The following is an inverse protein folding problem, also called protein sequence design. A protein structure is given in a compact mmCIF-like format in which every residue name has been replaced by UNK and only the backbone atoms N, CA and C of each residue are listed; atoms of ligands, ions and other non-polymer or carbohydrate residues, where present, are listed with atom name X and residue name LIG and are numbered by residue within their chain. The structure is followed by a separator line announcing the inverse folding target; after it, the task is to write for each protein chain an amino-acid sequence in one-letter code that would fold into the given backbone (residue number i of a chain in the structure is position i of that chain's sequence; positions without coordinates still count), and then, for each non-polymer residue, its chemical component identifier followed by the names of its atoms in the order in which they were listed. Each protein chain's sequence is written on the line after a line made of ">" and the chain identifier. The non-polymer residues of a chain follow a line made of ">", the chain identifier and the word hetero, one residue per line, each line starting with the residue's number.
data_IF_207218892656
#
_entry.id   IF_207218892656
#
_cell.length_a   1.000
_cell.length_b   1.000
_cell.length_c   1.000
_cell.angle_alpha   90.00
_cell.angle_beta   90.00
_cell.angle_gamma   90.00
#
_symmetry.space_group_name_H-M   'P 1'
#
loop_
_entity.id
_entity.type
_entity.pdbx_description
1 polymer ?
#
# COMPACT_ATOMS: atom_id res chain seq x y z
N UNK A 1 -21.69 34.22 11.52
CA UNK A 1 -19.74 34.06 11.32
C UNK A 1 -20.49 32.36 10.78
N UNK A 2 -20.50 31.96 9.58
CA UNK A 2 -20.78 30.55 9.02
C UNK A 2 -18.88 30.23 8.58
N UNK A 3 -19.24 28.97 9.35
CA UNK A 3 -18.02 27.98 9.17
C UNK A 3 -18.44 27.23 7.65
N UNK A 4 -17.63 27.29 7.03
CA UNK A 4 -17.63 26.90 5.33
C UNK A 4 -17.34 25.48 5.56
N UNK A 5 -18.04 24.45 5.06
CA UNK A 5 -17.68 22.73 5.43
C UNK A 5 -16.58 22.87 4.09
N UNK A 6 -15.78 23.20 3.62
CA UNK A 6 -15.05 23.45 2.41
C UNK A 6 -13.52 23.03 2.89
N UNK A 7 -12.90 22.77 4.20
CA UNK A 7 -11.55 23.34 4.77
C UNK A 7 -11.30 21.37 5.11
N UNK A 8 -12.20 20.50 4.90
CA UNK A 8 -11.42 19.30 5.18
C UNK A 8 -10.90 18.63 4.40
N UNK A 9 -10.48 19.20 3.01
CA UNK A 9 -10.17 18.79 2.10
C UNK A 9 -8.95 18.90 1.72
N UNK A 10 -7.81 19.50 2.84
CA UNK A 10 -6.45 19.27 2.69
C UNK A 10 -5.82 18.87 3.78
N UNK A 11 -5.28 17.42 3.59
CA UNK A 11 -3.66 16.96 3.52
C UNK A 11 -3.98 15.73 3.44
N UNK A 12 -3.62 15.22 1.76
CA UNK A 12 -3.10 14.33 1.57
C UNK A 12 -2.34 14.64 0.73
N UNK A 13 -1.18 15.43 0.60
CA UNK A 13 0.39 14.89 0.01
C UNK A 13 -0.35 13.83 -0.87
N UNK A 14 0.49 13.99 -2.27
CA UNK A 14 0.31 12.86 -2.76
C UNK A 14 1.80 12.30 -2.37
N UNK A 15 0.98 10.58 -1.39
CA UNK A 15 2.59 10.11 -0.84
C UNK A 15 3.07 9.85 -1.87
N UNK A 16 4.52 9.82 -2.00
CA UNK A 16 5.27 9.18 -3.25
C UNK A 16 5.04 7.73 -3.55
N UNK A 17 5.34 7.33 -5.00
CA UNK A 17 4.65 6.16 -5.35
C UNK A 17 5.58 5.08 -4.86
N UNK A 18 4.50 4.19 -4.29
CA UNK A 18 5.01 3.39 -3.51
C UNK A 18 5.46 2.29 -4.91
N UNK A 19 7.11 2.05 -4.29
CA UNK A 19 7.78 1.31 -4.86
C UNK A 19 8.00 -0.40 -4.63
N UNK A 20 8.61 -0.94 -5.03
CA UNK A 20 8.57 -2.07 -4.86
C UNK A 20 9.40 -2.44 -3.39
N UNK A 21 10.60 -1.36 -3.26
CA UNK A 21 11.54 -1.66 -2.39
C UNK A 21 11.03 -1.00 -1.04
N UNK A 22 10.46 -0.13 -1.58
CA UNK A 22 9.25 0.31 -0.10
C UNK A 22 8.34 -0.72 0.60
N UNK A 23 7.86 -1.09 -0.44
CA UNK A 23 6.66 -2.11 -0.18
C UNK A 23 7.61 -3.22 0.94
N UNK A 24 8.81 -4.02 0.16
CA UNK A 24 9.24 -4.74 0.74
C UNK A 24 9.69 -4.67 2.26
N UNK A 25 10.46 -3.49 2.12
CA UNK A 25 11.05 -2.52 3.06
C UNK A 25 9.97 -2.60 4.29
N UNK A 26 8.57 -2.20 4.00
CA UNK A 26 7.58 -2.19 5.09
C UNK A 26 6.70 -2.64 5.67
N UNK A 27 6.78 -4.35 4.93
CA UNK A 27 6.53 -5.63 5.29
C UNK A 27 7.87 -6.11 6.25
N UNK A 28 8.52 -6.07 6.01
CA UNK A 28 9.94 -6.12 6.37
C UNK A 28 10.25 -5.51 7.91
N UNK A 29 9.44 -4.48 8.12
CA UNK A 29 9.34 -3.71 9.21
C UNK A 29 7.97 -4.14 9.79
N UNK A 30 7.20 -4.79 9.57
CA UNK A 30 6.03 -5.05 10.26
C UNK A 30 6.04 -6.52 11.08
N UNK A 31 7.14 -7.58 10.18
CA UNK A 31 7.55 -8.75 10.44
C UNK A 31 8.48 -8.47 11.45
N UNK A 32 9.29 -7.20 11.49
CA UNK A 32 10.31 -7.54 12.35
C UNK A 32 11.61 -7.95 11.43
N UNK A 33 11.88 -8.91 10.62
CA UNK A 33 12.84 -8.92 9.56
C UNK A 33 13.40 -8.15 8.59
N UNK A 34 14.73 -8.70 7.98
CA UNK A 34 15.16 -8.09 6.97
C UNK A 34 14.93 -7.94 5.87
N UNK A 35 14.37 -7.05 5.38
CA UNK A 35 13.76 -6.74 3.69
C UNK A 35 14.47 -7.34 2.64
N UNK A 36 15.57 -8.35 2.71
CA UNK A 36 16.75 -9.08 1.96
C UNK A 36 16.50 -10.50 2.38
N UNK A 37 15.63 -10.68 3.25
CA UNK A 37 15.23 -12.02 4.00
C UNK A 37 13.81 -12.64 2.89
N UNK A 38 13.04 -11.49 2.56
CA UNK A 38 11.80 -11.15 2.04
C UNK A 38 11.59 -11.68 0.30
N UNK A 39 11.74 -12.95 0.12
CA UNK A 39 11.33 -13.39 -1.17
C UNK A 39 10.33 -12.89 -2.02
N UNK A 40 10.56 -12.66 -3.47
CA UNK A 40 9.44 -12.23 -4.04
C UNK A 40 8.29 -13.28 -4.17
N UNK A 41 8.78 -14.25 -4.10
CA UNK A 41 7.70 -15.31 -4.50
C UNK A 41 7.09 -15.84 -3.07
N UNK A 42 8.15 -15.24 -1.88
CA UNK A 42 7.43 -15.99 -0.88
C UNK A 42 6.23 -15.36 0.24
N UNK A 43 5.54 -16.63 0.62
CA UNK A 43 4.17 -16.63 1.66
C UNK A 43 4.74 -15.48 2.54
N UNK A 44 3.97 -14.10 2.59
CA UNK A 44 4.47 -13.22 4.32
C UNK A 44 3.51 -14.19 5.02
N UNK A 45 2.57 -14.49 4.67
CA UNK A 45 1.68 -15.53 5.90
C UNK A 45 2.46 -16.30 6.56
N UNK A 46 3.68 -17.23 5.90
CA UNK A 46 4.57 -17.86 6.23
C UNK A 46 5.38 -17.35 7.49
N UNK A 47 5.81 -15.78 6.53
CA UNK A 47 6.89 -15.01 7.17
C UNK A 47 6.16 -14.49 8.64
N UNK A 48 5.03 -15.13 8.67
CA UNK A 48 4.16 -14.44 9.70
C UNK A 48 3.79 -12.81 9.57
N UNK A 49 3.01 -13.12 8.85
CA UNK A 49 2.25 -11.43 8.24
C UNK A 49 0.86 -12.06 8.79
N UNK A 50 -0.13 -11.64 9.85
CA UNK A 50 -1.20 -11.65 10.42
C UNK A 50 -1.95 -10.37 9.53
N UNK A 51 -3.46 -11.30 9.32
CA UNK A 51 -4.21 -10.13 8.84
C UNK A 51 -4.29 -9.18 9.17
N UNK A 52 -4.27 -8.02 10.75
CA UNK A 52 -4.20 -7.13 11.03
C UNK A 52 -3.15 -6.51 10.60
N UNK A 53 -1.81 -6.87 10.41
CA UNK A 53 -0.52 -6.16 9.63
C UNK A 53 -0.74 -5.98 8.31
N UNK A 54 -1.45 -7.22 7.71
CA UNK A 54 -1.71 -6.91 6.38
C UNK A 54 -2.51 -6.05 5.83
N UNK A 55 -3.83 -5.64 6.88
CA UNK A 55 -4.92 -4.63 6.99
C UNK A 55 -3.88 -3.04 6.87
N UNK A 56 -2.83 -3.17 7.46
CA UNK A 56 -2.27 -2.14 8.47
C UNK A 56 -1.33 -1.42 7.20
N UNK A 57 -0.57 -2.56 6.45
CA UNK A 57 -0.33 -2.25 5.37
C UNK A 57 -0.93 -2.02 4.30
N UNK A 58 -2.19 -2.38 3.47
CA UNK A 58 -3.06 -1.79 2.65
C UNK A 58 -3.29 -0.67 3.26
N UNK A 59 -4.09 -0.63 4.21
CA UNK A 59 -4.24 0.56 4.84
C UNK A 59 -3.22 2.26 4.32
N UNK A 60 -2.25 1.75 4.87
CA UNK A 60 -1.04 3.07 4.57
C UNK A 60 -0.29 3.48 3.14
N UNK A 61 -1.14 1.97 2.07
CA UNK A 61 -0.69 2.56 0.55
C UNK A 61 -1.95 2.64 -0.30
N UNK A 62 -2.99 2.54 1.38
CA UNK A 62 -4.46 3.11 0.08
C UNK A 62 -4.73 4.51 0.83
N UNK A 63 -4.00 5.23 2.05
CA UNK A 63 -4.01 6.72 2.00
C UNK A 63 -3.17 7.74 1.38
N UNK A 64 -2.11 7.10 0.01
CA UNK A 64 -1.55 7.74 -1.06
C UNK A 64 -2.65 7.79 -2.06
N UNK A 65 -3.67 7.48 -2.19
CA UNK A 65 -4.93 7.31 -3.26
C UNK A 65 -5.15 6.36 -4.16
N UNK A 66 -4.29 5.30 -3.66
CA UNK A 66 -4.87 3.90 -4.21
C UNK A 66 -5.74 3.38 -3.44
N UNK A 67 -7.13 2.93 -4.46
CA UNK A 67 -8.14 2.31 -3.90
C UNK A 67 -7.35 0.40 -4.06
N UNK A 68 -6.92 0.02 -2.72
CA UNK A 68 -6.61 -1.22 -2.71
C UNK A 68 -7.06 -1.98 -1.87
N UNK A 69 -8.28 -3.23 -2.39
CA UNK A 69 -8.79 -3.88 -1.32
C UNK A 69 -7.78 -5.41 -1.15
N UNK A 70 -7.77 -5.55 0.12
CA UNK A 70 -7.54 -6.46 0.89
C UNK A 70 -7.56 -8.09 0.72
N UNK A 71 -8.70 -7.54 -0.17
CA UNK A 71 -9.71 -9.26 -0.47
C UNK A 71 -7.90 -9.58 -1.52
N UNK A 72 -7.74 -8.67 -2.77
CA UNK A 72 -7.20 -9.01 -3.69
C UNK A 72 -5.26 -9.51 -2.96
N UNK A 73 -4.83 -8.76 -1.76
CA UNK A 73 -3.84 -9.21 -1.30
C UNK A 73 -4.35 -10.60 -0.76
N UNK A 74 -5.40 -11.13 -0.04
CA UNK A 74 -5.34 -12.25 0.59
C UNK A 74 -5.36 -13.02 -0.41
N UNK A 75 -5.94 -13.28 -1.69
CA UNK A 75 -5.49 -13.95 -2.63
C UNK A 75 -4.17 -14.49 -3.08
N UNK A 76 -3.42 -14.06 -3.03
CA UNK A 76 -1.11 -13.64 -3.00
C UNK A 76 -0.94 -13.16 -1.98
N UNK A 77 -0.91 -13.72 -1.49
CA UNK A 77 0.07 -12.92 0.10
C UNK A 77 1.76 -12.96 -0.30
N UNK A 78 1.80 -12.22 -1.27
CA UNK A 78 3.38 -12.74 -1.27
C UNK A 78 3.63 -10.96 -1.85
N UNK A 79 5.01 -10.84 -1.77
CA UNK A 79 5.60 -9.95 -2.19
C UNK A 79 5.33 -8.87 -3.93
N UNK A 80 5.71 -10.12 -4.90
CA UNK A 80 5.05 -9.98 -6.02
C UNK A 80 3.90 -9.81 -6.48
N UNK A 81 3.14 -10.75 -5.82
CA UNK A 81 1.18 -10.68 -6.03
C UNK A 81 0.56 -8.96 -5.90
N UNK A 82 1.33 -8.63 -4.60
CA UNK A 82 1.02 -7.18 -4.17
C UNK A 82 1.45 -6.15 -4.40
N UNK A 83 2.97 -6.55 -5.10
CA UNK A 83 3.77 -5.03 -6.23
C UNK A 83 2.83 -5.21 -7.22
N UNK A 84 2.48 -6.47 -8.09
CA UNK A 84 1.65 -6.37 -8.94
C UNK A 84 0.48 -5.69 -8.92
N UNK A 85 -0.49 -5.87 -8.41
CA UNK A 85 -1.79 -4.97 -7.65
C UNK A 85 -1.48 -3.57 -7.53
N UNK A 86 -0.44 -3.28 -7.08
CA UNK A 86 0.04 -1.90 -7.03
C UNK A 86 0.28 -1.02 -7.92
N UNK A 87 1.03 -1.40 -8.77
CA UNK A 87 1.58 -0.87 -9.98
C UNK A 87 0.64 -0.99 -10.68
N UNK A 88 -0.47 -1.66 -10.78
CA UNK A 88 -1.37 -1.82 -11.99
C UNK A 88 -2.55 -0.82 -11.34
N UNK A 89 -2.44 -0.18 -10.18
CA UNK A 89 -3.17 0.30 -9.68
C UNK A 89 -2.77 1.86 -9.38
N UNK A 90 -1.41 1.94 -9.95
CA UNK A 90 -0.28 3.34 -10.18
C UNK A 90 -0.72 3.64 -11.07
N UNK A 91 -0.85 2.64 -12.48
CA UNK A 91 -0.41 3.03 -14.09
C UNK A 91 -1.79 3.74 -14.14
N UNK A 92 -2.96 3.24 -13.44
CA UNK A 92 -4.85 2.96 -13.89
C UNK A 92 -5.01 4.53 -13.39
N UNK A 93 -4.11 5.36 -12.57
CA UNK A 93 -4.60 6.21 -12.17
C UNK A 93 -4.54 7.70 -12.99
N UNK A 94 -5.52 8.03 -13.38
CA UNK A 94 -5.39 8.84 -14.37
C UNK A 94 -4.36 10.04 -14.07
N UNK A 95 -3.14 10.89 -14.66
CA UNK A 95 -2.63 12.20 -14.01
C UNK A 95 -4.14 13.09 -13.54
N UNK A 96 -3.98 13.51 -12.55
CA UNK A 96 -4.39 14.75 -11.99
C UNK A 96 -4.28 16.01 -12.95
N UNK A 97 -4.90 16.00 -14.17
CA UNK A 97 -5.08 16.88 -15.44
C UNK A 97 -5.15 18.08 -14.15
N UNK A 98 -4.48 18.82 -13.86
CA UNK A 98 -5.04 19.94 -13.16
C UNK A 98 -5.85 21.11 -14.00
N UNK A 99 -6.89 21.41 -13.51
CA UNK A 99 -7.61 23.07 -13.69
C UNK A 99 -7.44 24.02 -13.43
#
# INVERSE_FOLDING_TARGET
>A
MAIEPADIRRIVTPAAPVTRETMRADIAKMLHEDPEEIGGGDSLIDLGLDSMRAMNLVLLWSEGGLDLEFAHFAENPTLDGWWALVDARQRARPPLQGG
#
